data_IF_878694947503
#
_entry.id   IF_878694947503
#
_cell.length_a   1.000
_cell.length_b   1.000
_cell.length_c   1.000
_cell.angle_alpha   90.00
_cell.angle_beta   90.00
_cell.angle_gamma   90.00
#
_symmetry.space_group_name_H-M   'P 1'
#
loop_
_entity.id
_entity.type
_entity.pdbx_description
1 polymer ?
#
# COMPACT_ATOMS: atom_id res chain seq x y z
N UNK A 1 -22.11 -10.82 -2.55
CA UNK A 1 -20.79 -11.02 -2.66
C UNK A 1 -20.41 -12.56 -2.09
N UNK A 2 -19.68 -13.11 -2.64
CA UNK A 2 -18.82 -14.51 -1.85
C UNK A 2 -17.78 -14.03 -1.53
N UNK A 3 -17.72 -13.65 -0.26
CA UNK A 3 -16.45 -13.05 0.74
C UNK A 3 -15.85 -14.53 0.76
N UNK A 4 -14.26 -14.24 0.19
CA UNK A 4 -13.53 -15.52 0.22
C UNK A 4 -12.63 -14.92 1.79
N UNK A 5 -12.83 -14.97 3.04
CA UNK A 5 -11.81 -15.17 3.70
C UNK A 5 -11.05 -16.12 3.92
N UNK A 6 -9.99 -15.93 4.65
CA UNK A 6 -8.93 -17.52 5.10
C UNK A 6 -9.03 -16.88 6.60
N UNK A 7 -8.93 -18.17 7.10
CA UNK A 7 -8.36 -18.34 8.81
C UNK A 7 -7.39 -17.81 9.45
N UNK A 8 -7.32 -17.55 10.57
CA UNK A 8 -6.23 -16.58 11.08
C UNK A 8 -5.06 -17.53 11.20
N UNK A 9 -5.16 -18.92 11.06
CA UNK A 9 -3.70 -19.41 10.72
C UNK A 9 -3.09 -19.58 9.42
N UNK A 10 -4.10 -19.77 8.29
CA UNK A 10 -3.41 -19.48 7.01
C UNK A 10 -3.15 -18.28 6.64
N UNK A 11 -3.43 -17.03 7.11
CA UNK A 11 -3.00 -15.62 7.30
C UNK A 11 -1.60 -15.69 8.13
N UNK A 12 -1.41 -16.25 8.81
CA UNK A 12 -0.05 -16.00 9.90
C UNK A 12 0.56 -16.71 8.75
N UNK A 13 0.51 -17.70 8.16
CA UNK A 13 1.54 -19.18 7.11
C UNK A 13 1.32 -17.82 6.12
N UNK A 14 0.60 -17.42 5.54
CA UNK A 14 1.04 -16.25 4.15
C UNK A 14 2.02 -14.97 4.90
N UNK A 15 1.66 -14.81 6.25
CA UNK A 15 2.14 -13.35 6.24
C UNK A 15 3.80 -14.14 6.93
N UNK A 16 4.21 -14.97 7.21
CA UNK A 16 5.41 -15.49 7.44
C UNK A 16 6.37 -15.81 6.36
N UNK A 17 5.49 -16.19 5.00
CA UNK A 17 6.12 -16.93 4.12
C UNK A 17 6.47 -15.34 2.93
N UNK A 18 5.75 -14.45 3.28
CA UNK A 18 6.27 -12.94 2.85
C UNK A 18 7.70 -12.26 3.25
N UNK A 19 7.59 -12.44 4.79
CA UNK A 19 8.58 -11.80 5.78
C UNK A 19 9.99 -12.69 5.86
N UNK A 20 9.90 -14.08 5.79
CA UNK A 20 11.07 -14.78 5.01
C UNK A 20 11.37 -14.62 3.34
N UNK A 21 10.46 -14.41 2.42
CA UNK A 21 10.69 -14.00 1.46
C UNK A 21 11.43 -12.66 1.30
N UNK A 22 10.86 -11.67 2.27
CA UNK A 22 11.67 -10.11 1.95
C UNK A 22 12.70 -10.68 2.56
N UNK A 23 13.24 -11.20 3.66
CA UNK A 23 14.36 -11.14 4.46
C UNK A 23 15.70 -11.36 3.32
N UNK A 24 15.19 -12.87 2.55
CA UNK A 24 16.05 -13.72 2.02
C UNK A 24 16.15 -12.98 0.76
N UNK A 25 15.69 -12.30 0.31
CA UNK A 25 15.79 -11.36 -0.94
C UNK A 25 16.51 -10.03 -0.60
N UNK A 26 16.40 -9.17 0.33
CA UNK A 26 17.01 -8.60 0.76
C UNK A 26 18.67 -9.00 0.81
N UNK A 27 18.54 -9.96 1.83
CA UNK A 27 19.91 -10.41 2.51
C UNK A 27 20.73 -11.04 1.47
N UNK A 28 20.24 -11.24 0.25
CA UNK A 28 20.70 -11.71 -1.24
C UNK A 28 22.01 -10.66 -1.81
N UNK A 29 21.27 -9.44 -1.47
CA UNK A 29 21.73 -8.43 -2.69
C UNK A 29 23.20 -7.72 -2.03
N UNK A 30 24.17 -8.08 -3.03
CA UNK A 30 25.72 -7.74 -2.58
C UNK A 30 25.78 -5.93 -1.47
N UNK A 31 26.64 -6.46 -0.48
CA UNK A 31 27.28 -5.22 -0.21
C UNK A 31 27.57 -4.02 -0.90
N UNK A 32 27.01 -2.59 -0.83
CA UNK A 32 27.81 -1.46 -1.35
C UNK A 32 29.02 -1.25 -0.73
N UNK A 33 29.79 -1.10 -1.32
CA UNK A 33 31.01 -0.59 -0.85
C UNK A 33 31.04 0.79 -0.13
N UNK A 34 31.81 0.67 0.88
CA UNK A 34 31.33 2.21 1.89
C UNK A 34 29.98 2.21 2.92
N UNK A 35 29.60 1.09 2.95
CA UNK A 35 28.07 0.94 3.41
C UNK A 35 27.95 -0.48 4.10
N UNK A 36 27.82 -0.58 5.72
CA UNK A 36 27.23 -1.45 6.06
C UNK A 36 25.76 -2.05 6.06
N UNK A 37 25.62 -2.97 5.88
CA UNK A 37 24.72 -3.46 5.21
C UNK A 37 23.52 -4.02 6.61
N UNK A 38 22.76 -3.60 7.32
CA UNK A 38 21.87 -4.20 8.08
C UNK A 38 20.99 -5.46 7.07
N UNK A 39 22.13 -6.50 8.04
CA UNK A 39 20.97 -7.62 8.32
C UNK A 39 19.36 -7.81 8.24
N UNK A 40 18.48 -8.28 7.29
CA UNK A 40 17.02 -8.50 7.71
C UNK A 40 16.62 -9.63 8.41
N UNK A 41 16.25 -9.68 9.74
CA UNK A 41 15.78 -11.21 10.42
C UNK A 41 14.36 -11.25 9.73
N UNK A 42 13.31 -11.75 9.20
CA UNK A 42 11.97 -12.49 8.97
C UNK A 42 11.35 -11.55 10.01
N UNK A 43 11.50 -11.84 11.19
CA UNK A 43 10.84 -11.31 12.67
C UNK A 43 11.74 -9.79 13.25
N UNK A 44 12.23 -9.39 12.44
CA UNK A 44 13.18 -8.10 13.51
C UNK A 44 12.16 -7.08 12.27
N UNK A 45 12.52 -5.55 13.72
CA UNK A 45 11.28 -4.32 13.10
C UNK A 45 11.60 -4.27 11.76
N UNK A 46 13.00 -4.20 11.08
CA UNK A 46 13.10 -3.64 9.61
C UNK A 46 12.33 -4.45 8.50
N UNK A 47 11.33 -5.54 8.85
CA UNK A 47 11.16 -6.36 8.24
C UNK A 47 9.53 -5.84 8.26
N UNK A 48 9.43 -5.50 6.57
CA UNK A 48 8.30 -4.53 6.04
C UNK A 48 6.89 -6.02 6.26
N UNK A 49 5.83 -5.31 7.22
CA UNK A 49 4.78 -6.50 7.09
C UNK A 49 3.30 -6.30 6.86
N UNK A 50 2.91 -4.71 6.55
CA UNK A 50 1.65 -4.41 6.15
C UNK A 50 1.48 -2.56 6.17
N UNK A 51 0.24 -2.19 5.97
CA UNK A 51 0.03 -1.03 5.94
C UNK A 51 -1.05 -0.68 6.75
N UNK A 52 -1.37 0.38 7.30
CA UNK A 52 -2.74 0.86 7.88
C UNK A 52 -3.28 1.59 7.10
N UNK A 53 -4.56 1.52 6.67
CA UNK A 53 -5.43 2.87 5.85
C UNK A 53 -6.93 2.53 6.70
N UNK A 54 -6.54 4.41 7.52
CA UNK A 54 -7.78 4.43 8.55
C UNK A 54 -9.29 4.31 7.36
N UNK A 55 -10.70 4.43 8.09
CA UNK A 55 -11.70 4.12 7.29
C UNK A 55 -11.90 5.19 6.99
N UNK A 56 -11.60 6.59 7.38
CA UNK A 56 -11.79 7.87 7.01
C UNK A 56 -11.22 8.44 5.81
N UNK A 57 -10.50 7.54 5.56
CA UNK A 57 -9.32 8.17 4.16
C UNK A 57 -10.29 7.12 3.16
N UNK A 58 -11.04 6.20 3.76
CA UNK A 58 -11.24 4.93 2.76
C UNK A 58 -13.25 5.84 2.51
N UNK A 59 -13.71 6.27 2.86
CA UNK A 59 -14.61 7.06 2.94
C UNK A 59 -14.58 8.48 2.41
N UNK A 60 -13.31 9.38 2.35
CA UNK A 60 -12.90 10.34 1.92
C UNK A 60 -12.78 10.07 -0.04
N UNK A 61 -11.84 8.88 -0.35
CA UNK A 61 -11.48 8.25 -1.16
C UNK A 61 -13.39 7.72 -2.15
N UNK A 62 -13.98 7.30 -1.50
CA UNK A 62 -15.32 7.30 -2.52
C UNK A 62 -16.14 8.12 -2.47
N UNK A 63 -16.50 9.44 -1.50
CA UNK A 63 -16.78 10.52 -1.90
C UNK A 63 -16.19 11.31 -3.06
N UNK A 64 -14.51 11.01 -2.89
CA UNK A 64 -13.81 11.99 -4.48
C UNK A 64 -14.66 11.19 -5.69
N UNK A 65 -14.23 9.94 -6.00
CA UNK A 65 -15.31 9.13 -6.92
C UNK A 65 -16.64 9.68 -7.07
N UNK A 66 -17.40 9.93 -6.27
CA UNK A 66 -18.75 10.40 -6.28
C UNK A 66 -18.78 11.23 -7.26
N UNK A 67 -17.81 12.08 -6.96
CA UNK A 67 -17.54 13.80 -6.91
C UNK A 67 -17.57 14.06 -9.23
N UNK A 68 -16.04 12.60 -9.30
CA UNK A 68 -16.15 12.43 -10.73
C UNK A 68 -17.17 12.26 -11.63
N UNK A 69 -18.84 12.22 -11.12
CA UNK A 69 -19.45 11.55 -11.93
C UNK A 69 -19.33 10.17 -12.41
N UNK A 70 -18.81 9.21 -11.51
CA UNK A 70 -18.96 7.93 -11.81
C UNK A 70 -20.23 7.90 -11.25
N UNK A 71 -21.16 7.85 -11.53
CA UNK A 71 -22.91 7.59 -10.74
C UNK A 71 -23.02 8.45 -12.34
N UNK A 72 -23.95 7.26 -12.80
CA UNK A 72 -24.98 5.78 -12.68
C UNK A 72 -25.80 5.35 -13.53
N UNK A 73 -24.55 4.34 -14.20
CA UNK A 73 -24.76 3.25 -14.83
C UNK A 73 -24.43 2.12 -14.62
N UNK A 74 -24.20 1.53 -13.60
CA UNK A 74 -23.20 0.62 -12.91
C UNK A 74 -23.82 -0.07 -12.07
N UNK A 75 -24.55 -1.12 -11.69
CA UNK A 75 -24.44 -2.25 -11.40
C UNK A 75 -23.99 -3.41 -12.18
N UNK A 76 -23.01 -3.38 -12.76
CA UNK A 76 -22.03 -3.55 -13.95
C UNK A 76 -20.88 -3.03 -13.20
N UNK A 77 -20.39 -1.97 -12.62
CA UNK A 77 -18.86 -0.80 -12.90
C UNK A 77 -17.90 -2.03 -11.78
N UNK A 78 -16.88 -2.14 -13.12
CA UNK A 78 -15.60 -2.42 -12.34
C UNK A 78 -14.93 -1.30 -11.19
N UNK A 79 -15.47 -0.17 -10.99
CA UNK A 79 -15.04 0.89 -10.12
C UNK A 79 -14.96 0.36 -9.01
N UNK A 80 -13.53 0.94 -8.90
CA UNK A 80 -12.76 0.90 -7.58
C UNK A 80 -11.38 1.55 -6.97
N UNK A 81 -10.65 0.98 -6.28
CA UNK A 81 -9.16 1.29 -5.73
C UNK A 81 -7.98 0.00 -6.14
N UNK A 82 -7.40 0.65 -6.96
CA UNK A 82 -5.60 0.25 -7.37
C UNK A 82 -4.90 0.63 -6.01
N UNK A 83 -3.93 -0.69 -5.30
CA UNK A 83 -3.37 -0.43 -4.60
C UNK A 83 -1.73 -0.81 -4.75
N UNK A 84 -0.49 0.10 -4.99
CA UNK A 84 0.52 -0.23 -5.27
C UNK A 84 1.50 -0.03 -4.24
N UNK A 85 2.36 -1.35 -4.01
CA UNK A 85 4.02 -1.29 -3.26
C UNK A 85 4.61 -0.31 -3.84
N UNK A 86 5.13 0.80 -3.29
CA UNK A 86 5.95 1.63 -3.54
C UNK A 86 7.34 2.13 -2.59
N UNK A 87 7.96 2.50 -2.85
CA UNK A 87 9.62 2.56 -2.37
C UNK A 87 10.24 4.34 -2.63
N UNK A 88 10.55 4.78 -1.93
CA UNK A 88 11.27 6.81 -1.78
C UNK A 88 12.76 6.25 -2.68
N UNK A 89 13.25 5.32 -1.93
CA UNK A 89 14.55 5.40 -1.92
C UNK A 89 14.92 4.43 -3.07
N UNK A 90 15.99 4.52 -3.85
CA UNK A 90 16.15 3.53 -5.04
C UNK A 90 18.08 3.01 -4.22
N UNK A 91 18.11 2.96 -3.28
CA UNK A 91 19.54 2.66 -2.43
C UNK A 91 19.61 2.07 -2.36
N UNK A 92 20.52 0.64 -2.70
CA UNK A 92 20.79 -0.64 -1.61
C UNK A 92 21.12 -0.60 -0.24
N UNK A 93 21.03 -0.84 0.44
CA UNK A 93 21.72 -0.50 1.99
C UNK A 93 21.00 0.63 2.50
N UNK A 94 20.09 1.66 2.13
CA UNK A 94 19.24 2.29 2.61
C UNK A 94 17.88 2.22 2.82
N UNK A 95 17.58 1.23 2.25
CA UNK A 95 16.12 1.32 2.15
C UNK A 95 15.39 0.62 3.64
N UNK A 96 14.89 1.44 4.52
CA UNK A 96 14.31 0.98 5.86
C UNK A 96 12.60 0.44 5.60
N UNK A 97 11.66 -0.65 6.26
CA UNK A 97 10.82 -0.40 6.60
C UNK A 97 9.76 1.09 6.26
N UNK A 98 10.30 1.54 6.59
CA UNK A 98 9.29 2.89 6.67
C UNK A 98 9.36 4.14 4.81
N UNK A 99 10.55 2.62 4.54
CA UNK A 99 10.69 3.63 3.01
C UNK A 99 9.46 3.12 2.00
N UNK A 100 8.75 2.25 2.44
CA UNK A 100 7.85 1.22 1.91
C UNK A 100 6.32 1.23 2.04
N UNK A 101 5.94 2.10 1.00
CA UNK A 101 4.44 2.36 1.32
C UNK A 101 4.02 2.20 0.25
N UNK A 102 2.09 2.38 0.70
CA UNK A 102 1.30 2.12 -0.44
C UNK A 102 0.42 3.56 -1.17
N UNK A 103 0.62 3.55 -2.82
CA UNK A 103 -0.12 4.21 -3.74
C UNK A 103 -1.63 3.80 -3.38
N UNK A 104 -3.08 4.55 -3.34
CA UNK A 104 -4.27 4.19 -3.32
C UNK A 104 -4.43 4.99 -4.51
N UNK A 105 -4.82 4.48 -5.73
CA UNK A 105 -5.33 5.00 -7.43
C UNK A 105 -6.74 4.42 -7.59
N UNK A 106 -7.59 5.65 -7.63
CA UNK A 106 -8.75 5.35 -7.89
C UNK A 106 -9.15 4.59 -9.38
N UNK A 107 -10.26 3.69 -9.53
CA UNK A 107 -10.33 2.84 -11.03
C UNK A 107 -11.62 3.46 -10.97
N UNK A 108 -11.83 3.86 -12.56
CA UNK A 108 -13.32 4.01 -13.25
C UNK A 108 -13.83 3.10 -13.34
N UNK A 109 -15.16 3.19 -14.17
CA UNK A 109 -15.99 1.66 -14.55
C UNK A 109 -15.56 1.00 -15.42
N UNK A 110 -14.59 1.62 -16.41
CA UNK A 110 -13.61 1.11 -17.36
C UNK A 110 -12.12 0.38 -16.76
N UNK A 111 -12.16 0.43 -15.98
CA UNK A 111 -10.91 -0.34 -14.99
C UNK A 111 -9.59 0.43 -15.53
N UNK A 112 -9.73 1.79 -16.09
CA UNK A 112 -8.81 2.84 -15.86
C UNK A 112 -8.56 3.97 -14.48
N UNK A 113 -7.06 3.41 -14.28
CA UNK A 113 -6.49 4.90 -13.51
C UNK A 113 -7.30 5.80 -13.45
N UNK A 114 -7.73 6.61 -12.61
CA UNK A 114 -7.99 8.01 -12.36
C UNK A 114 -6.95 8.54 -12.15
N UNK A 115 -6.01 10.04 -12.38
CA UNK A 115 -5.06 9.80 -11.83
C UNK A 115 -4.99 11.51 -11.56
N UNK A 116 -6.04 11.77 -12.38
CA UNK A 116 -6.27 14.21 -11.83
C UNK A 116 -8.01 13.98 -12.17
N UNK A 117 -8.54 14.93 -11.00
CA UNK A 117 -9.38 15.22 -11.34
C UNK A 117 -9.68 16.55 -12.17
N UNK A 118 -11.31 16.41 -13.17
CA UNK A 118 -10.82 17.30 -14.18
C UNK A 118 -10.70 18.80 -13.62
N UNK A 119 -9.98 19.65 -14.35
CA UNK A 119 -9.62 21.00 -14.09
C UNK A 119 -11.49 21.87 -14.48
N UNK A 120 -11.68 22.30 -12.95
CA UNK A 120 -12.68 23.63 -12.98
C UNK A 120 -12.05 24.64 -13.57
N UNK A 121 -12.64 25.86 -14.29
CA UNK A 121 -12.96 26.98 -14.64
C UNK A 121 -11.72 27.53 -14.11
N UNK A 122 -11.72 27.37 -12.79
CA UNK A 122 -10.94 28.25 -11.40
C UNK A 122 -9.72 27.53 -10.67
N UNK A 123 -9.27 26.17 -10.71
CA UNK A 123 -8.69 25.23 -9.95
C UNK A 123 -8.15 24.30 -11.00
N UNK A 124 -6.57 24.58 -10.78
CA UNK A 124 -5.93 23.39 -11.87
C UNK A 124 -5.87 22.17 -11.69
N UNK A 125 -5.96 21.20 -12.29
CA UNK A 125 -5.65 19.98 -12.06
C UNK A 125 -4.85 19.04 -10.61
N UNK A 126 -6.09 18.78 -9.47
CA UNK A 126 -5.29 18.13 -8.65
C UNK A 126 -5.13 16.65 -8.73
N UNK A 127 -4.18 15.89 -8.39
CA UNK A 127 -3.90 14.89 -8.09
C UNK A 127 -4.27 13.64 -7.66
N UNK A 128 -4.95 12.90 -7.88
CA UNK A 128 -5.96 12.02 -7.36
C UNK A 128 -5.31 10.77 -6.70
N UNK A 129 -3.96 9.90 -6.82
CA UNK A 129 -3.22 9.48 -6.29
C UNK A 129 -2.97 9.77 -4.84
N UNK A 130 -3.09 9.33 -3.67
CA UNK A 130 -3.59 9.15 -2.64
C UNK A 130 -1.51 8.29 -1.85
N UNK A 131 -0.74 9.38 -1.10
CA UNK A 131 0.06 8.26 -0.89
C UNK A 131 0.28 8.39 0.69
N UNK A 132 -0.13 6.98 1.27
CA UNK A 132 -0.33 6.15 2.30
C UNK A 132 1.22 5.87 2.98
N UNK A 133 2.35 7.19 2.94
CA UNK A 133 3.73 6.79 3.27
C UNK A 133 3.82 7.12 4.67
N UNK A 134 3.24 7.07 5.47
CA UNK A 134 2.96 6.97 6.73
C UNK A 134 3.33 5.70 7.07
N UNK A 135 4.09 5.70 7.91
CA UNK A 135 4.81 3.85 8.08
C UNK A 135 3.84 3.10 9.02
N UNK A 136 3.72 2.53 9.68
CA UNK A 136 3.01 1.86 10.61
C UNK A 136 2.60 2.89 12.22
N UNK A 137 1.79 3.60 12.06
CA UNK A 137 1.92 4.34 12.92
C UNK A 137 2.18 4.51 14.28
N UNK A 138 2.33 5.34 15.25
CA UNK A 138 3.45 4.85 16.28
C UNK A 138 2.48 3.62 17.19
N UNK A 139 1.05 3.77 16.92
CA UNK A 139 -0.12 2.35 17.20
C UNK A 139 -0.20 1.58 16.90
N UNK A 140 1.21 1.08 15.97
CA UNK A 140 1.14 -0.38 15.02
C UNK A 140 0.95 -1.19 16.09
N UNK A 141 -0.16 -2.01 16.05
CA UNK A 141 -0.76 -3.36 17.05
C UNK A 141 0.48 -4.14 16.80
N UNK A 142 1.53 -3.91 17.74
CA UNK A 142 2.73 -5.14 17.74
C UNK A 142 2.64 -6.47 18.53
N UNK A 143 0.96 -6.19 19.33
CA UNK A 143 0.13 -7.50 19.44
C UNK A 143 -0.57 -8.35 18.58
N UNK A 144 -0.60 -8.04 17.24
CA UNK A 144 -1.28 -8.49 16.46
C UNK A 144 -0.94 -10.07 15.87
N UNK A 145 -1.66 -10.96 16.21
CA UNK A 145 -1.02 -12.18 15.80
C UNK A 145 -0.68 -12.13 14.51
N UNK A 146 -0.40 -11.03 13.33
CA UNK A 146 0.02 -11.44 12.38
C UNK A 146 1.52 -10.35 12.03
N UNK A 147 1.69 -9.60 13.38
CA UNK A 147 2.53 -9.02 13.77
C UNK A 147 4.30 -10.07 13.36
#
# INVERSE_FOLDING_TARGET
MSSRTISLEEAKKQVANWRNYYADTYNAYPEIEGKAKIKIEPDGEDTYRGFWVSFKDLIELQEMMKKINIDEQSEKSQAGIRIYLANKNLHPGKTKSEDMHVLIVPVDAEGKDVLALPATSNTPPSSTILDFSSPCPENCDNYSPLF
#
